data_IF_476438453274
#
_entry.id   IF_476438453274
#
_cell.length_a   1.000
_cell.length_b   1.000
_cell.length_c   1.000
_cell.angle_alpha   90.00
_cell.angle_beta   90.00
_cell.angle_gamma   90.00
#
_symmetry.space_group_name_H-M   'P 1'
#
loop_
_entity.id
_entity.type
_entity.pdbx_description
1 polymer ?
#
# COMPACT_ATOMS: atom_id res chain seq x y z
N UNK A 1 -13.92 -12.26 -16.62
CA UNK A 1 -13.04 -11.60 -15.94
C UNK A 1 -11.42 -12.02 -15.25
N UNK A 2 -11.79 -13.36 -14.79
CA UNK A 2 -10.45 -14.02 -14.58
C UNK A 2 -9.78 -14.83 -15.76
N UNK A 3 -10.64 -15.36 -16.84
CA UNK A 3 -9.73 -16.07 -17.67
C UNK A 3 -9.38 -14.42 -18.67
N UNK A 4 -9.59 -13.01 -18.12
CA UNK A 4 -8.36 -12.08 -19.03
C UNK A 4 -7.34 -11.86 -18.42
N UNK A 5 -7.73 -11.57 -17.14
CA UNK A 5 -6.33 -11.75 -15.77
C UNK A 5 -5.22 -13.03 -16.00
N UNK A 6 -5.49 -14.09 -15.96
CA UNK A 6 -4.36 -15.10 -16.83
C UNK A 6 -3.97 -14.83 -17.87
N UNK A 7 -4.52 -14.81 -19.08
CA UNK A 7 -4.37 -14.37 -20.29
C UNK A 7 -3.17 -13.31 -20.63
N UNK A 8 -3.57 -12.00 -19.79
CA UNK A 8 -2.84 -11.07 -19.44
C UNK A 8 -1.42 -11.36 -19.14
N UNK A 9 -1.34 -11.96 -17.38
CA UNK A 9 -0.55 -12.39 -16.69
C UNK A 9 0.85 -13.57 -17.79
N UNK A 10 0.50 -14.52 -18.64
CA UNK A 10 1.09 -15.15 -19.41
C UNK A 10 1.43 -14.32 -20.54
N UNK A 11 0.94 -13.26 -21.24
CA UNK A 11 1.48 -12.51 -22.22
C UNK A 11 2.27 -11.82 -21.77
N UNK A 12 2.27 -11.10 -20.67
CA UNK A 12 3.54 -10.08 -19.95
C UNK A 12 4.77 -10.93 -19.57
N UNK A 13 4.82 -12.48 -18.75
CA UNK A 13 5.51 -13.36 -18.98
C UNK A 13 6.42 -12.87 -19.75
N UNK A 14 5.57 -13.44 -20.80
CA UNK A 14 6.50 -13.67 -22.32
C UNK A 14 7.10 -12.93 -22.51
N UNK A 15 6.70 -11.08 -22.58
CA UNK A 15 7.40 -10.19 -22.48
C UNK A 15 8.52 -9.53 -21.68
N UNK A 16 8.40 -10.11 -20.24
CA UNK A 16 9.11 -10.00 -19.82
C UNK A 16 10.62 -10.59 -19.81
N UNK A 17 10.63 -12.12 -20.34
CA UNK A 17 11.25 -13.35 -20.19
C UNK A 17 12.00 -12.62 -21.73
N UNK A 18 11.53 -11.76 -22.45
CA UNK A 18 12.18 -11.19 -23.59
C UNK A 18 12.69 -9.77 -23.34
N UNK A 19 12.21 -9.01 -22.16
CA UNK A 19 13.12 -7.73 -22.15
C UNK A 19 12.77 -8.22 -20.50
N UNK A 20 13.98 -8.83 -19.65
CA UNK A 20 13.75 -8.50 -17.93
C UNK A 20 14.30 -7.41 -17.31
N UNK A 21 14.80 -6.49 -17.79
CA UNK A 21 14.88 -5.43 -17.61
C UNK A 21 13.64 -4.54 -17.04
N UNK A 22 12.49 -4.69 -18.02
CA UNK A 22 11.25 -3.38 -18.39
C UNK A 22 10.72 -3.12 -16.75
N UNK A 23 10.99 -2.33 -16.55
CA UNK A 23 10.28 -2.01 -14.74
C UNK A 23 8.98 -1.94 -14.82
N UNK A 24 8.30 -1.20 -16.47
CA UNK A 24 6.77 -1.16 -16.72
C UNK A 24 6.28 -2.43 -16.59
N UNK A 25 6.78 -3.05 -17.76
CA UNK A 25 6.31 -4.33 -17.94
C UNK A 25 6.69 -5.54 -16.38
N UNK A 26 6.97 -5.09 -15.98
CA UNK A 26 7.23 -5.82 -14.15
C UNK A 26 6.20 -5.22 -13.50
N UNK A 27 5.88 -3.66 -13.11
CA UNK A 27 4.69 -3.12 -12.82
C UNK A 27 3.65 -3.88 -13.18
N UNK A 28 2.97 -3.67 -14.22
CA UNK A 28 1.72 -4.03 -14.74
C UNK A 28 1.60 -5.43 -14.74
N UNK A 29 2.67 -6.47 -14.48
CA UNK A 29 2.21 -7.90 -14.14
C UNK A 29 2.23 -8.10 -12.72
N UNK A 30 2.88 -7.29 -11.83
CA UNK A 30 2.54 -6.87 -10.43
C UNK A 30 0.52 -6.52 -10.19
N UNK A 31 0.71 -5.60 -10.83
CA UNK A 31 -1.10 -4.92 -10.74
C UNK A 31 -1.52 -6.43 -11.40
N UNK A 32 -1.11 -7.57 -11.87
CA UNK A 32 -1.96 -8.48 -12.40
C UNK A 32 -2.28 -9.74 -11.14
N UNK A 33 -0.97 -9.64 -10.12
CA UNK A 33 -0.76 -10.39 -9.26
C UNK A 33 -1.52 -9.87 -8.07
N UNK A 34 -1.66 -8.81 -7.85
CA UNK A 34 -2.34 -7.65 -7.01
C UNK A 34 -4.25 -8.15 -7.69
N UNK A 35 -4.27 -7.91 -7.98
CA UNK A 35 -6.30 -7.97 -8.48
C UNK A 35 -6.22 -8.97 -8.62
N UNK A 36 -5.48 -10.10 -8.60
CA UNK A 36 -6.06 -12.31 -8.42
C UNK A 36 -6.68 -11.90 -6.78
N UNK A 37 -6.00 -10.90 -5.91
CA UNK A 37 -6.30 -11.24 -4.65
C UNK A 37 -7.52 -9.86 -4.40
N UNK A 38 -8.16 -9.05 -5.67
CA UNK A 38 -9.23 -8.03 -4.63
C UNK A 38 -10.47 -8.66 -4.05
N UNK A 39 -10.34 -8.16 -2.83
CA UNK A 39 -11.90 -8.54 -2.37
C UNK A 39 -13.07 -8.40 -2.84
N UNK A 40 -12.97 -7.86 -3.54
CA UNK A 40 -14.74 -7.51 -4.41
C UNK A 40 -14.19 -8.24 -5.60
N UNK A 41 -13.26 -9.16 -6.33
CA UNK A 41 -13.12 -9.81 -7.40
C UNK A 41 -14.24 -10.98 -6.82
N UNK A 42 -15.35 -11.65 -7.47
CA UNK A 42 -15.89 -12.53 -6.91
C UNK A 42 -14.99 -13.96 -6.80
N UNK A 43 -13.54 -13.83 -7.16
CA UNK A 43 -13.01 -14.94 -7.04
C UNK A 43 -11.97 -14.98 -5.65
N UNK A 44 -11.93 -13.96 -4.93
CA UNK A 44 -11.43 -13.98 -3.35
C UNK A 44 -12.04 -15.25 -2.77
N UNK A 45 -13.52 -14.88 -2.53
CA UNK A 45 -14.39 -15.71 -1.99
C UNK A 45 -14.06 -17.19 -1.78
N UNK A 46 -13.80 -18.00 -2.74
CA UNK A 46 -13.17 -19.26 -2.81
C UNK A 46 -11.91 -19.91 -2.20
N UNK A 47 -10.57 -18.70 -2.39
CA UNK A 47 -9.47 -18.97 -1.77
C UNK A 47 -9.05 -18.99 -0.14
N UNK A 48 -8.95 -20.40 0.04
CA UNK A 48 -8.51 -20.51 1.48
C UNK A 48 -7.11 -19.59 2.14
N UNK A 49 -6.84 -19.23 2.76
CA UNK A 49 -5.74 -18.03 3.08
C UNK A 49 -4.87 -18.31 3.41
N UNK A 50 -4.42 -19.31 2.26
CA UNK A 50 -2.96 -19.60 2.06
C UNK A 50 -2.87 -19.27 0.55
N UNK A 51 -3.25 -19.11 0.05
CA UNK A 51 -3.25 -18.60 -1.20
C UNK A 51 -2.83 -17.12 -1.63
N UNK A 52 -3.56 -15.97 -1.10
CA UNK A 52 -3.75 -14.67 -1.15
C UNK A 52 -2.49 -14.25 -0.46
N UNK A 53 -1.26 -14.93 0.20
CA UNK A 53 0.13 -14.62 0.10
C UNK A 53 0.60 -14.54 -0.41
N UNK A 54 0.44 -15.66 -1.78
CA UNK A 54 1.40 -16.34 -2.20
C UNK A 54 1.19 -15.35 -3.83
N UNK A 55 0.14 -14.12 -3.90
CA UNK A 55 -0.36 -13.74 -5.23
C UNK A 55 0.35 -12.09 -4.56
N UNK A 56 0.02 -11.64 -3.70
CA UNK A 56 0.58 -10.34 -3.02
C UNK A 56 2.73 -10.59 -2.80
N UNK A 57 3.01 -11.71 -2.54
CA UNK A 57 4.34 -11.72 -2.07
C UNK A 57 4.61 -12.16 -4.01
N UNK A 58 4.30 -12.84 -4.85
CA UNK A 58 4.77 -12.30 -6.44
C UNK A 58 5.04 -11.08 -6.79
N UNK A 59 3.55 -10.01 -6.44
CA UNK A 59 3.86 -8.42 -6.58
C UNK A 59 4.64 -7.96 -6.21
N UNK A 60 5.22 -7.79 -4.72
CA UNK A 60 6.23 -7.60 -4.09
C UNK A 60 7.14 -8.14 -4.83
N UNK A 61 7.53 -9.06 -5.30
CA UNK A 61 9.20 -9.34 -5.94
C UNK A 61 8.76 -8.57 -7.30
N UNK A 62 8.07 -8.61 -7.93
CA UNK A 62 8.39 -7.88 -9.32
C UNK A 62 7.98 -6.27 -8.89
N UNK A 63 7.77 -6.05 -7.87
CA UNK A 63 7.56 -4.08 -7.75
C UNK A 63 9.30 -4.21 -6.69
N UNK A 64 9.39 -4.30 -5.96
CA UNK A 64 11.39 -4.82 -6.07
C UNK A 64 11.82 -4.61 -6.67
N UNK A 65 11.66 -5.64 -7.86
CA UNK A 65 12.83 -5.82 -9.06
C UNK A 65 12.66 -4.82 -9.96
N UNK A 66 11.46 -3.86 -10.16
CA UNK A 66 11.33 -2.66 -10.60
C UNK A 66 11.93 -1.87 -10.10
N UNK A 67 12.08 -1.27 -8.99
CA UNK A 67 12.22 -0.05 -8.03
C UNK A 67 13.88 -0.13 -7.81
N UNK A 68 14.45 -1.55 -7.93
CA UNK A 68 16.10 -1.78 -8.27
C UNK A 68 16.68 -1.59 -9.61
N UNK A 69 15.44 -1.35 -10.41
CA UNK A 69 16.04 -0.94 -11.91
C UNK A 69 15.42 0.20 -12.51
N UNK A 70 14.88 0.91 -11.91
CA UNK A 70 14.55 2.19 -11.76
C UNK A 70 13.91 3.26 -10.14
N UNK A 71 15.26 3.35 -9.96
CA UNK A 71 15.18 3.52 -8.44
C UNK A 71 14.17 4.72 -8.31
N UNK A 72 13.60 5.63 -8.95
CA UNK A 72 13.07 6.69 -9.11
C UNK A 72 11.49 6.58 -10.02
N UNK A 73 11.42 5.60 -10.52
CA UNK A 73 10.15 5.08 -10.77
C UNK A 73 9.29 5.25 -9.61
N UNK A 74 8.53 6.45 -9.59
CA UNK A 74 7.26 6.49 -8.03
C UNK A 74 6.20 5.70 -8.17
N UNK A 75 5.90 5.40 -9.55
CA UNK A 75 4.62 4.54 -9.68
C UNK A 75 4.95 2.74 -8.73
N UNK A 76 6.00 2.24 -9.02
CA UNK A 76 6.02 1.16 -8.48
C UNK A 76 6.27 1.35 -7.24
N UNK A 77 7.44 1.98 -6.34
CA UNK A 77 7.51 2.82 -5.26
C UNK A 77 5.68 2.52 -4.31
N UNK A 78 5.04 3.35 -5.12
CA UNK A 78 3.92 3.45 -4.57
C UNK A 78 2.97 2.15 -4.65
N UNK A 79 2.80 1.78 -5.80
CA UNK A 79 2.62 0.00 -5.34
C UNK A 79 3.10 -0.92 -4.89
N UNK A 80 4.36 -0.82 -4.59
CA UNK A 80 5.25 -2.02 -3.94
C UNK A 80 4.27 -1.48 -2.16
N UNK A 81 4.48 -0.37 -2.00
CA UNK A 81 3.99 0.35 -0.84
C UNK A 81 2.51 -0.16 -0.26
N UNK A 82 1.56 -0.36 -1.18
CA UNK A 82 0.41 -0.67 -0.92
C UNK A 82 0.11 -2.21 -1.09
N UNK A 83 0.94 -2.60 -1.74
CA UNK A 83 0.93 -4.41 -1.61
C UNK A 83 1.75 -4.68 0.08
N UNK A 84 2.86 -4.05 0.23
CA UNK A 84 3.36 -4.46 1.73
C UNK A 84 2.62 -4.18 2.99
N UNK A 85 1.47 -3.03 2.65
CA UNK A 85 0.45 -2.18 3.76
C UNK A 85 -0.95 -3.84 3.50
N UNK A 86 -0.90 -4.16 2.09
CA UNK A 86 -1.88 -5.36 2.32
C UNK A 86 -1.23 -6.34 3.10
N UNK A 87 -0.43 -6.67 3.08
CA UNK A 87 0.72 -7.83 3.85
C UNK A 87 0.75 -7.09 5.54
N UNK A 88 0.50 -6.37 5.90
CA UNK A 88 0.82 -5.50 7.51
C UNK A 88 1.98 -5.33 7.74
N UNK A 89 2.93 -5.61 6.30
CA UNK A 89 4.38 -4.93 6.55
C UNK A 89 4.71 -2.83 6.56
N UNK A 90 3.66 -2.75 7.32
CA UNK A 90 3.73 -1.37 7.47
C UNK A 90 5.35 -0.79 7.68
N UNK A 91 6.08 -0.80 7.71
CA UNK A 91 7.33 -0.31 7.83
C UNK A 91 7.76 -0.38 6.59
N UNK A 92 8.13 -1.71 5.62
CA UNK A 92 8.37 -1.98 4.49
C UNK A 92 7.96 -0.67 3.33
N UNK A 93 6.17 -0.72 3.67
CA UNK A 93 5.41 0.30 3.18
C UNK A 93 5.89 1.80 3.00
N UNK A 94 6.15 2.11 4.56
CA UNK A 94 6.34 3.12 4.62
C UNK A 94 7.70 3.87 4.42
N UNK A 95 8.76 2.81 4.06
CA UNK A 95 9.95 3.50 3.38
C UNK A 95 10.28 3.34 2.04
N UNK A 96 9.20 2.79 1.35
CA UNK A 96 8.82 2.59 -0.13
C UNK A 96 8.24 4.30 -0.54
N UNK A 97 7.09 4.97 0.27
CA UNK A 97 6.29 5.49 0.15
C UNK A 97 7.26 7.04 0.75
N UNK A 98 7.78 7.03 1.71
CA UNK A 98 9.18 7.76 1.80
C UNK A 98 9.93 8.35 0.67
N UNK A 99 10.53 7.40 -0.03
CA UNK A 99 11.25 7.29 -1.41
C UNK A 99 10.66 8.09 -2.57
N UNK A 100 9.51 8.18 -2.48
CA UNK A 100 8.53 8.85 -3.52
C UNK A 100 8.28 10.47 -3.63
N UNK A 101 8.89 11.21 -4.31
CA UNK A 101 9.43 11.87 -4.61
C UNK A 101 8.25 13.10 -5.63
N UNK A 102 7.19 13.75 -5.27
CA UNK A 102 6.52 14.35 -6.20
C UNK A 102 7.15 15.42 -6.57
N UNK A 103 8.01 14.86 -7.38
CA UNK A 103 9.25 16.03 -8.21
C UNK A 103 8.24 16.80 -9.39
N UNK A 104 7.51 16.00 -10.08
CA UNK A 104 7.26 16.38 -11.68
C UNK A 104 5.84 16.07 -11.91
N UNK A 105 4.95 15.25 -11.24
CA UNK A 105 3.56 15.21 -11.38
C UNK A 105 3.44 14.55 -11.94
N UNK A 106 4.25 13.17 -12.37
CA UNK A 106 4.55 12.38 -13.70
C UNK A 106 3.58 11.15 -13.32
N UNK A 107 3.03 11.13 -12.47
CA UNK A 107 2.06 9.37 -11.55
C UNK A 107 0.65 10.01 -12.46
N UNK A 108 0.18 9.29 -13.47
CA UNK A 108 -0.76 9.13 -14.50
C UNK A 108 -2.03 8.32 -13.34
N UNK A 109 -1.96 8.76 -12.51
CA UNK A 109 -3.25 7.72 -11.78
C UNK A 109 -4.69 9.05 -11.57
N UNK A 110 -5.57 7.90 -12.01
CA UNK A 110 -6.72 8.31 -11.80
C UNK A 110 -6.78 9.00 -10.67
N UNK A 111 -8.36 9.70 -10.51
CA UNK A 111 -8.81 10.72 -9.35
C UNK A 111 -8.77 9.81 -8.20
N UNK A 112 -9.15 8.46 -8.01
CA UNK A 112 -9.24 7.74 -6.63
C UNK A 112 -8.18 7.41 -6.46
N UNK A 113 -6.61 7.27 -7.27
CA UNK A 113 -5.55 6.47 -7.04
C UNK A 113 -4.90 8.04 -6.64
N UNK A 114 -4.97 9.28 -7.00
CA UNK A 114 -4.46 10.29 -6.76
C UNK A 114 -4.62 10.67 -4.80
N UNK A 115 -6.42 10.85 -4.89
CA UNK A 115 -6.44 10.49 -3.55
C UNK A 115 -5.99 10.03 -2.65
N UNK A 116 -5.90 8.86 -2.98
CA UNK A 116 -5.47 7.47 -2.31
C UNK A 116 -3.85 8.20 -1.91
N UNK A 117 -2.82 8.57 -2.84
CA UNK A 117 -1.46 9.06 -3.45
C UNK A 117 -1.40 9.94 -2.14
N UNK A 118 -2.13 11.13 -2.26
CA UNK A 118 -1.92 12.35 -1.48
C UNK A 118 -1.96 11.45 0.62
N UNK A 119 -3.24 10.72 0.60
CA UNK A 119 -3.46 10.48 1.88
C UNK A 119 -2.38 9.80 2.43
N UNK A 120 -1.67 8.87 1.17
CA UNK A 120 -0.36 7.82 1.61
C UNK A 120 0.63 8.74 2.11
N UNK A 121 0.79 9.86 1.48
CA UNK A 121 2.13 11.40 2.00
C UNK A 121 1.87 11.83 3.18
N UNK A 122 0.62 11.69 3.63
CA UNK A 122 0.30 12.63 4.59
C UNK A 122 0.35 11.53 5.84
N UNK A 123 0.36 10.23 5.74
CA UNK A 123 0.49 9.00 6.37
C UNK A 123 2.15 9.09 7.01
N UNK A 124 2.59 9.02 5.47
CA UNK A 124 4.57 8.53 5.28
C UNK A 124 4.84 9.68 6.19
N UNK A 125 4.76 10.96 5.59
CA UNK A 125 4.99 11.81 6.61
C UNK A 125 4.78 11.93 8.56
N UNK A 126 3.66 11.77 8.54
CA UNK A 126 2.90 11.50 10.07
C UNK A 126 3.37 10.35 11.11
N UNK A 127 3.96 9.40 10.10
CA UNK A 127 4.94 8.47 10.47
C UNK A 127 6.21 8.90 10.77
N UNK A 128 6.97 9.21 10.35
CA UNK A 128 8.69 9.53 10.41
C UNK A 128 8.29 10.47 11.36
N UNK A 129 7.37 11.34 11.64
CA UNK A 129 7.09 12.90 13.20
C UNK A 129 7.28 12.00 13.51
N UNK A 130 5.77 10.55 13.74
CA UNK A 130 6.06 9.25 14.97
C UNK A 130 7.74 8.88 15.86
N UNK A 131 8.47 8.51 14.94
CA UNK A 131 9.12 7.77 15.39
C UNK A 131 10.80 9.01 15.43
N UNK A 132 10.36 10.08 14.86
CA UNK A 132 11.65 11.34 15.59
C UNK A 132 11.12 11.66 16.88
N UNK A 133 9.97 12.07 17.24
CA UNK A 133 9.09 12.82 18.52
C UNK A 133 9.19 12.13 19.30
N UNK A 134 9.89 12.27 20.74
CA UNK A 134 9.42 10.80 21.93
C UNK A 134 8.80 11.76 22.97
N UNK A 135 7.98 12.70 23.02
CA UNK A 135 6.85 13.26 23.69
C UNK A 135 5.32 12.87 23.27
N UNK A 136 4.64 11.69 23.83
CA UNK A 136 4.03 11.24 23.84
C UNK A 136 2.53 12.30 23.67
N UNK A 137 1.74 12.52 22.74
CA UNK A 137 0.83 13.57 22.42
C UNK A 137 -0.51 12.80 21.85
N UNK A 138 -1.80 13.40 21.81
CA UNK A 138 -2.96 12.96 21.57
C UNK A 138 -2.85 12.52 20.07
N UNK A 139 -2.29 13.83 19.24
CA UNK A 139 -2.17 13.84 17.99
C UNK A 139 -0.97 12.83 17.28
N UNK A 140 0.05 12.47 18.05
CA UNK A 140 0.32 11.56 17.49
C UNK A 140 -0.32 9.73 17.39
N UNK A 141 -1.06 9.81 18.36
CA UNK A 141 -1.65 8.66 18.29
C UNK A 141 -3.03 8.43 16.75
N UNK A 142 -3.33 9.46 17.37
CA UNK A 142 -4.46 10.14 16.36
C UNK A 142 -3.66 9.46 14.53
N UNK A 143 -2.94 10.30 14.43
CA UNK A 143 -2.55 10.67 12.94
C UNK A 143 -2.07 9.12 13.07
N UNK A 144 -1.59 8.16 13.83
CA UNK A 144 -0.83 6.88 13.98
C UNK A 144 -2.28 6.14 13.31
N UNK A 145 -3.37 6.31 13.80
CA UNK A 145 -4.60 5.84 13.67
C UNK A 145 -5.33 6.00 12.24
N UNK A 146 -4.88 7.32 11.48
CA UNK A 146 -5.45 7.50 10.45
C UNK A 146 -4.75 6.77 9.37
N UNK A 147 -3.30 7.23 9.86
CA UNK A 147 -2.34 6.08 8.97
C UNK A 147 -2.78 5.07 8.90
N UNK A 148 -2.90 4.26 9.72
CA UNK A 148 -3.06 2.57 9.93
C UNK A 148 -4.30 2.44 9.38
N UNK A 149 -5.32 3.32 9.10
CA UNK A 149 -6.70 3.09 8.54
C UNK A 149 -6.61 3.18 7.18
N UNK A 150 -5.76 4.39 6.76
CA UNK A 150 -5.29 4.41 5.32
C UNK A 150 -4.81 2.90 4.70
N UNK A 151 -4.01 2.83 5.68
CA UNK A 151 -2.90 1.32 5.13
C UNK A 151 -3.86 0.13 5.16
N UNK A 152 -4.97 -0.04 5.53
CA UNK A 152 -6.01 -1.28 5.71
C UNK A 152 -5.42 -1.97 7.22
N UNK A 153 -4.41 -1.47 8.13
CA UNK A 153 -4.59 -2.08 9.35
C UNK A 153 -5.34 -1.84 10.65
N UNK A 154 -6.54 -2.04 10.17
CA UNK A 154 -7.83 -1.84 11.23
C UNK A 154 -7.77 -2.33 12.67
N UNK A 155 -7.06 -3.13 13.13
CA UNK A 155 -6.57 -3.25 14.28
C UNK A 155 -5.95 -2.74 14.89
N UNK A 156 -4.43 -2.35 14.39
CA UNK A 156 -3.81 -1.22 15.11
C UNK A 156 -4.04 0.25 14.63
N UNK A 157 -4.79 0.71 13.91
CA UNK A 157 -5.56 1.50 13.91
C UNK A 157 -6.79 1.95 15.39
N UNK A 158 -7.10 0.74 15.29
CA UNK A 158 -8.01 0.65 16.27
C UNK A 158 -7.50 0.83 18.01
N UNK A 159 -6.38 -0.12 18.00
CA UNK A 159 -5.51 0.07 19.17
C UNK A 159 -4.76 1.95 19.31
N UNK A 160 -4.44 2.46 18.26
CA UNK A 160 -3.90 3.84 17.95
C UNK A 160 -5.03 5.14 18.19
N UNK A 161 -6.57 4.87 18.27
CA UNK A 161 -7.49 5.21 18.31
C UNK A 161 -7.80 5.37 19.81
N UNK A 162 -7.76 3.60 20.39
CA UNK A 162 -8.21 3.58 21.94
C UNK A 162 -6.89 4.30 22.61
N UNK A 163 -5.78 4.58 22.52
CA UNK A 163 -4.93 5.28 22.77
C UNK A 163 -5.71 6.81 22.62
N UNK A 164 -5.78 7.26 21.86
CA UNK A 164 -6.54 8.73 21.96
C UNK A 164 -7.66 8.64 22.63
N UNK A 165 -8.16 7.96 22.91
CA UNK A 165 -9.56 7.93 23.49
C UNK A 165 -9.40 8.21 25.18
N UNK A 166 -8.51 7.08 25.26
CA UNK A 166 -7.85 7.21 26.77
C UNK A 166 -7.16 8.57 27.37
N UNK A 167 -6.50 9.07 26.49
CA UNK A 167 -5.57 10.08 26.75
C UNK A 167 -6.94 11.87 26.78
N UNK A 168 -7.39 11.50 25.83
CA UNK A 168 -8.78 12.73 25.69
C UNK A 168 -10.10 11.82 25.33
N UNK A 169 -11.01 11.94 26.16
CA UNK A 169 -12.20 10.66 26.43
C UNK A 169 -12.97 11.72 25.12
N UNK A 170 -13.06 13.08 25.12
CA UNK A 170 -13.64 13.77 24.47
C UNK A 170 -12.86 14.29 23.11
N UNK A 171 -12.44 13.36 22.87
CA UNK A 171 -11.51 13.78 21.15
C UNK A 171 -12.53 13.26 19.93
N UNK A 172 -13.71 13.70 20.21
CA UNK A 172 -14.63 14.20 18.88
C UNK A 172 -14.36 13.41 17.72
N UNK A 173 -12.84 13.71 16.80
CA UNK A 173 -12.57 13.11 15.78
C UNK A 173 -11.94 11.88 15.77
N UNK A 174 -11.56 11.01 16.91
CA UNK A 174 -11.55 9.70 17.17
C UNK A 174 -12.77 8.69 16.96
N UNK A 175 -13.94 9.49 17.79
CA UNK A 175 -14.85 8.41 17.92
C UNK A 175 -15.96 7.90 16.53
N UNK A 176 -15.70 8.94 15.76
CA UNK A 176 -15.84 8.60 14.27
C UNK A 176 -15.18 6.81 13.98
N UNK A 177 -14.07 6.80 14.12
CA UNK A 177 -12.88 5.75 13.65
C UNK A 177 -13.70 4.55 14.23
N UNK A 178 -14.21 4.99 16.07
CA UNK A 178 -14.25 3.67 16.97
C UNK A 178 -16.12 3.22 16.80
N UNK A 179 -16.70 3.72 15.82
CA UNK A 179 -18.20 3.73 16.13
C UNK A 179 -18.63 2.70 14.97
#
# INVERSE_FOLDING_TARGET
MKANLEYKIRTLERAIADDPANAELLVELARCYYALEDPKSRLSQTLHTQNQKTHLHQSVRLLEKATNIDPYYSQASFELGITYSCLRDYENAIREWEKMTDTDGDLDLDGANRTRYQAIREAAASWKDYKEKREENIFKYYNLGVAAMILGGFDDARKAFEKVVSMNPNFEKCLYYLA
#
